data_IF_008280042606
#
_entry.id   IF_008280042606
#
_cell.length_a   1.000
_cell.length_b   1.000
_cell.length_c   1.000
_cell.angle_alpha   90.00
_cell.angle_beta   90.00
_cell.angle_gamma   90.00
#
_symmetry.space_group_name_H-M   'P 1'
#
loop_
_entity.id
_entity.type
_entity.pdbx_description
1 polymer ?
#
# COMPACT_ATOMS: atom_id res chain seq x y z
N UNK A 1 -32.07 -6.36 0.97
CA UNK A 1 -31.45 -5.19 0.60
C UNK A 1 -30.02 -5.57 0.27
N UNK A 2 -30.07 -6.27 -0.77
CA UNK A 2 -29.11 -6.98 -1.71
C UNK A 2 -27.95 -5.87 -2.01
N UNK A 3 -26.49 -5.32 -1.28
CA UNK A 3 -25.50 -4.54 -1.77
C UNK A 3 -24.79 -5.29 -3.32
N UNK A 4 -25.13 -4.94 -4.07
CA UNK A 4 -24.13 -5.51 -5.21
C UNK A 4 -22.97 -5.86 -5.30
N UNK A 5 -22.98 -7.22 -5.02
CA UNK A 5 -21.82 -8.36 -5.23
C UNK A 5 -20.74 -7.99 -5.97
N UNK A 6 -20.45 -6.77 -6.96
CA UNK A 6 -19.31 -6.43 -7.24
C UNK A 6 -18.71 -4.93 -6.20
N UNK A 7 -19.82 -4.30 -5.35
CA UNK A 7 -19.30 -3.30 -4.31
C UNK A 7 -18.54 -3.84 -3.37
N UNK A 8 -19.24 -4.93 -3.13
CA UNK A 8 -18.61 -5.97 -1.61
C UNK A 8 -16.87 -6.03 -1.88
N UNK A 9 -15.88 -6.14 -2.85
CA UNK A 9 -14.64 -6.34 -3.17
C UNK A 9 -14.05 -5.58 -3.06
N UNK A 10 -14.80 -4.25 -3.63
CA UNK A 10 -13.97 -2.78 -3.57
C UNK A 10 -13.60 -1.91 -1.95
N UNK A 11 -14.86 -2.57 -1.22
CA UNK A 11 -15.19 -2.15 -0.19
C UNK A 11 -14.27 -2.89 0.89
N UNK A 12 -14.12 -3.84 0.64
CA UNK A 12 -13.31 -4.76 1.23
C UNK A 12 -11.79 -4.45 1.14
N UNK A 13 -11.07 -4.32 -0.20
CA UNK A 13 -10.07 -3.92 -0.30
C UNK A 13 -9.99 -2.52 0.24
N UNK A 14 -10.70 -1.77 0.15
CA UNK A 14 -10.41 -0.20 0.53
C UNK A 14 -10.66 -0.04 2.42
N UNK A 15 -10.95 -0.99 2.84
CA UNK A 15 -10.88 -1.06 4.66
C UNK A 15 -9.34 -1.53 4.87
N UNK A 16 -9.10 -2.33 4.09
CA UNK A 16 -7.96 -3.25 4.37
C UNK A 16 -6.69 -1.78 3.75
N UNK A 17 -6.92 -1.09 2.74
CA UNK A 17 -5.99 -0.14 2.28
C UNK A 17 -6.21 0.80 3.42
N UNK A 18 -7.24 1.64 4.34
CA UNK A 18 -7.47 2.09 5.06
C UNK A 18 -6.55 1.83 6.21
N UNK A 19 -6.70 0.81 6.48
CA UNK A 19 -6.17 0.20 8.14
C UNK A 19 -4.45 0.18 7.41
N UNK A 20 -3.58 -0.27 6.62
CA UNK A 20 -2.20 -0.34 6.05
C UNK A 20 -2.10 1.32 6.32
N UNK A 21 -2.82 2.39 5.66
CA UNK A 21 -2.74 3.65 5.35
C UNK A 21 -2.80 3.88 7.19
N UNK A 22 -3.19 3.76 8.00
CA UNK A 22 -3.00 4.46 9.36
C UNK A 22 -1.99 3.98 9.93
N UNK A 23 -1.26 2.81 9.85
CA UNK A 23 0.05 2.13 10.50
C UNK A 23 1.27 2.71 9.28
N UNK A 24 0.91 2.96 7.90
CA UNK A 24 2.43 3.86 7.49
C UNK A 24 2.39 5.30 7.93
N UNK A 25 0.96 6.44 8.10
CA UNK A 25 0.78 7.40 8.43
C UNK A 25 1.38 7.36 10.49
N UNK A 26 1.42 6.12 10.91
CA UNK A 26 2.28 6.36 12.03
C UNK A 26 3.25 6.11 12.29
N UNK A 27 4.18 5.80 11.21
CA UNK A 27 5.38 5.46 11.01
C UNK A 27 5.99 6.73 10.09
N UNK A 28 5.34 7.55 9.72
CA UNK A 28 5.98 8.93 9.38
C UNK A 28 5.94 8.68 7.57
N UNK A 29 5.13 8.17 6.82
CA UNK A 29 4.88 7.89 5.99
C UNK A 29 3.67 9.17 5.37
N UNK A 30 3.93 9.57 4.27
CA UNK A 30 2.36 10.46 3.41
C UNK A 30 1.81 9.48 2.74
N UNK A 31 0.58 9.41 3.12
CA UNK A 31 -0.32 8.53 2.37
C UNK A 31 -1.41 9.07 1.74
N UNK A 32 -1.89 9.09 0.19
CA UNK A 32 -3.17 9.70 0.01
C UNK A 32 -3.77 8.48 -0.79
N UNK A 33 -5.58 8.47 -0.77
CA UNK A 33 -6.49 7.39 -0.78
C UNK A 33 -6.96 7.71 -2.24
N UNK A 34 -7.13 6.78 -3.11
CA UNK A 34 -7.38 7.06 -4.99
C UNK A 34 -8.19 6.10 -4.82
N UNK A 35 -8.55 6.44 -5.87
CA UNK A 35 -9.59 5.46 -6.77
C UNK A 35 -9.09 4.30 -7.05
N UNK A 36 -9.24 3.10 -6.28
CA UNK A 36 -9.03 1.78 -6.02
C UNK A 36 -7.50 1.53 -5.50
N UNK A 37 -6.59 2.45 -4.53
CA UNK A 37 -5.45 2.57 -4.19
C UNK A 37 -4.87 3.34 -2.87
N UNK A 38 -3.87 3.09 -2.88
CA UNK A 38 -3.21 3.49 -1.77
C UNK A 38 -1.73 4.44 -2.36
N UNK A 39 -1.55 5.50 -2.27
CA UNK A 39 -0.49 6.29 -2.79
C UNK A 39 0.64 6.73 -1.34
N UNK A 40 1.88 5.98 -1.48
CA UNK A 40 2.72 6.32 -0.47
C UNK A 40 3.65 7.14 -0.70
N UNK A 41 4.20 8.03 0.38
CA UNK A 41 5.46 8.95 -0.06
C UNK A 41 6.18 9.08 1.19
N UNK A 42 7.69 8.55 0.98
CA UNK A 42 8.33 8.85 2.00
C UNK A 42 9.40 10.23 1.71
N UNK A 43 8.67 11.27 2.44
CA UNK A 43 8.83 12.71 2.20
C UNK A 43 10.46 13.23 3.26
N UNK A 44 11.14 12.31 3.87
CA UNK A 44 11.75 12.08 4.74
C UNK A 44 13.32 11.62 3.65
N UNK A 45 13.01 10.70 2.80
CA UNK A 45 13.99 10.86 1.94
C UNK A 45 14.46 11.46 1.18
N UNK A 46 15.80 11.72 1.66
CA UNK A 46 16.93 12.60 1.56
C UNK A 46 17.82 11.78 0.26
N UNK A 47 17.06 10.79 -0.64
CA UNK A 47 17.68 10.19 -1.17
C UNK A 47 17.41 11.03 -2.59
N UNK A 48 18.59 11.74 -3.22
CA UNK A 48 18.80 12.15 -4.68
C UNK A 48 17.98 11.52 -5.77
N UNK A 49 16.62 12.14 -6.02
CA UNK A 49 16.17 11.44 -7.20
C UNK A 49 17.03 11.40 -8.45
N UNK A 50 17.32 10.40 -8.75
CA UNK A 50 18.16 10.65 -10.34
C UNK A 50 17.68 11.76 -11.34
N UNK A 51 17.19 12.75 -11.53
CA UNK A 51 16.59 13.93 -12.08
C UNK A 51 16.60 15.16 -11.53
N UNK A 52 17.18 15.36 -9.80
CA UNK A 52 17.30 16.23 -9.49
C UNK A 52 16.20 17.61 -8.66
N UNK A 53 14.65 16.95 -8.42
CA UNK A 53 14.02 17.04 -7.81
C UNK A 53 14.55 16.60 -6.31
N UNK A 54 13.64 17.01 -5.39
CA UNK A 54 13.39 16.83 -3.94
C UNK A 54 12.59 15.39 -4.29
N UNK A 55 12.40 14.75 -4.63
CA UNK A 55 11.62 13.80 -4.97
C UNK A 55 11.72 12.39 -4.07
N UNK A 56 10.78 12.65 -2.75
CA UNK A 56 10.48 11.70 -2.29
C UNK A 56 10.54 10.19 -2.47
N UNK A 57 10.54 9.09 -2.16
CA UNK A 57 10.29 7.96 -3.00
C UNK A 57 8.78 7.60 -2.89
N UNK A 58 8.44 6.96 -3.63
CA UNK A 58 6.56 7.11 -3.74
C UNK A 58 6.34 5.64 -4.59
N UNK A 59 5.23 5.25 -3.73
CA UNK A 59 4.52 4.06 -4.64
C UNK A 59 3.26 3.94 -4.18
N UNK A 60 2.07 2.96 -5.38
CA UNK A 60 0.83 2.65 -5.01
C UNK A 60 0.51 1.96 -4.72
N UNK A 61 0.09 1.67 -3.48
CA UNK A 61 -0.71 0.09 -3.12
C UNK A 61 -2.07 -0.08 -3.64
N UNK A 62 -2.04 -1.42 -3.80
CA UNK A 62 -3.27 -2.08 -3.88
C UNK A 62 -3.74 -3.35 -3.02
N UNK A 63 -5.34 -2.98 -3.03
CA UNK A 63 -5.11 -4.57 -2.11
C UNK A 63 -6.31 -5.32 -3.11
N UNK A 64 -5.71 -6.93 -3.52
CA UNK A 64 -6.55 -7.33 -4.42
C UNK A 64 -6.85 -8.92 -4.02
N UNK A 65 -7.60 -9.79 -4.36
CA UNK A 65 -7.63 -11.09 -4.29
C UNK A 65 -6.45 -11.89 -4.97
N UNK A 66 -5.28 -12.51 -4.71
CA UNK A 66 -4.29 -13.56 -4.79
C UNK A 66 -4.66 -14.43 -5.66
N UNK A 67 -4.58 -14.87 -6.81
CA UNK A 67 -5.76 -15.67 -7.47
C UNK A 67 -4.56 -17.14 -7.01
N UNK A 68 -3.13 -17.29 -6.32
CA UNK A 68 -2.72 -18.41 -5.73
C UNK A 68 -2.60 -18.84 -4.94
N UNK A 69 -3.31 -18.33 -4.09
CA UNK A 69 -3.58 -17.91 -2.45
C UNK A 69 -5.12 -18.46 -2.05
N UNK A 70 -5.95 -18.80 -2.23
CA UNK A 70 -7.40 -19.42 -2.21
C UNK A 70 -8.24 -17.75 -2.11
N UNK A 71 -7.76 -16.99 -3.00
CA UNK A 71 -8.46 -15.58 -2.41
C UNK A 71 -8.51 -14.48 -1.70
N UNK A 72 -7.45 -15.19 -1.00
CA UNK A 72 -7.00 -14.13 0.05
C UNK A 72 -6.40 -13.09 -0.53
N UNK A 73 -6.70 -11.67 -0.06
CA UNK A 73 -6.68 -10.34 0.06
C UNK A 73 -4.77 -10.23 0.09
N UNK A 74 -3.87 -9.57 -0.76
CA UNK A 74 -2.61 -9.09 -0.35
C UNK A 74 -2.47 -8.01 -0.86
N UNK A 75 -1.84 -7.11 -0.24
CA UNK A 75 -1.19 -5.72 -0.67
C UNK A 75 0.31 -5.79 -2.17
N UNK A 76 -0.24 -5.45 -3.25
CA UNK A 76 0.71 -5.33 -4.37
C UNK A 76 1.12 -3.42 -4.60
N UNK A 77 2.60 -3.22 -4.84
CA UNK A 77 3.18 -2.82 -5.51
C UNK A 77 2.58 -1.88 -6.78
N UNK A 78 3.01 -0.96 -6.95
CA UNK A 78 2.27 -0.40 -8.73
C UNK A 78 3.11 -1.35 -9.49
N UNK A 79 3.66 -1.98 -9.48
CA UNK A 79 4.80 -3.15 -10.46
C UNK A 79 3.87 -4.60 -10.41
N UNK A 80 3.06 -4.56 -9.76
CA UNK A 80 2.45 -5.57 -9.33
C UNK A 80 2.70 -6.87 -8.75
N UNK A 81 3.86 -6.43 -7.86
CA UNK A 81 4.20 -7.23 -7.13
C UNK A 81 3.75 -7.52 -6.13
N UNK A 82 3.68 -8.56 -5.15
CA UNK A 82 3.28 -8.90 -4.21
C UNK A 82 3.57 -8.79 -2.96
N UNK A 83 3.12 -8.10 -1.86
CA UNK A 83 4.06 -7.56 -0.41
C UNK A 83 3.57 -8.69 0.41
N UNK A 84 2.58 -8.66 0.88
CA UNK A 84 2.41 -9.47 1.96
C UNK A 84 0.55 -9.99 1.91
N UNK A 85 0.18 -10.68 2.64
CA UNK A 85 -1.32 -10.98 2.93
C UNK A 85 -1.99 -9.87 3.80
N UNK A 86 -2.97 -9.52 3.63
CA UNK A 86 -3.73 -8.23 4.24
C UNK A 86 -3.71 -8.15 5.07
N UNK A 87 -4.14 -9.71 6.06
CA UNK A 87 -4.19 -9.46 7.74
C UNK A 87 -2.53 -9.45 8.41
N UNK A 88 -1.52 -9.39 7.53
CA UNK A 88 0.10 -9.30 8.01
C UNK A 88 0.30 -7.98 7.60
N UNK A 89 -0.21 -6.71 8.58
CA UNK A 89 0.06 -5.59 8.60
C UNK A 89 1.41 -5.07 8.44
N UNK A 90 1.96 -5.58 9.75
CA UNK A 90 3.21 -5.39 10.00
C UNK A 90 4.28 -6.11 8.77
N UNK A 91 3.91 -6.90 8.43
CA UNK A 91 5.12 -7.22 7.35
C UNK A 91 5.02 -6.25 5.98
N UNK A 92 3.70 -6.12 5.67
CA UNK A 92 3.30 -5.41 4.79
C UNK A 92 4.48 -3.84 4.92
N UNK A 93 4.17 -3.18 5.96
CA UNK A 93 4.93 -2.24 7.01
C UNK A 93 6.37 -2.14 6.69
N UNK A 94 7.00 -3.26 7.20
CA UNK A 94 8.11 -3.36 6.71
C UNK A 94 8.47 -3.52 5.65
N UNK A 95 8.09 -4.26 4.50
CA UNK A 95 8.63 -4.67 3.49
C UNK A 95 8.24 -2.43 2.32
N UNK A 96 7.67 -1.83 3.16
CA UNK A 96 7.35 -0.99 2.43
C UNK A 96 8.62 0.00 2.49
N UNK A 97 8.53 -0.25 4.07
CA UNK A 97 9.87 0.41 4.61
C UNK A 97 11.43 0.19 3.69
N UNK A 98 11.46 -1.16 3.43
CA UNK A 98 12.79 -0.93 3.09
C UNK A 98 13.29 -0.62 1.58
N UNK A 99 11.91 -0.73 0.91
CA UNK A 99 12.17 -0.17 -0.53
C UNK A 99 12.01 0.98 -0.38
N UNK A 100 11.08 1.95 -0.08
CA UNK A 100 11.00 3.68 -0.17
C UNK A 100 12.27 4.17 1.23
N UNK A 101 12.95 3.22 1.12
CA UNK A 101 14.31 3.66 1.98
C UNK A 101 13.71 4.30 3.08
N UNK A 102 13.00 4.36 4.06
CA UNK A 102 12.68 4.78 5.26
C UNK A 102 13.58 3.97 6.01
N UNK A 103 14.32 4.77 7.10
CA UNK A 103 15.24 4.61 8.27
C UNK A 103 14.40 3.36 9.30
N UNK A 104 15.53 2.85 9.34
CA UNK A 104 14.62 1.57 10.40
C UNK A 104 13.93 1.75 11.64
#
# INVERSE_FOLDING_TARGET
>A
MSVPEHEAPAVESYVRLETLGMHLRAHGFTVEYVAGGLVVRNETSTARSVCGARGGSGDTITCRPHDGDEGRYWYYTSWRQPIAEAGRITDALVMIKGYLGAPA
#
